data_IF_326261311949
#
_entry.id   IF_326261311949
#
_cell.length_a   1.000
_cell.length_b   1.000
_cell.length_c   1.000
_cell.angle_alpha   90.00
_cell.angle_beta   90.00
_cell.angle_gamma   90.00
#
_symmetry.space_group_name_H-M   'P 1'
#
loop_
_entity.id
_entity.type
_entity.pdbx_description
1 polymer ?
#
# COMPACT_ATOMS: atom_id res chain seq x y z
N UNK A 1 -6.66 24.56 -8.20
CA UNK A 1 -7.46 23.18 -7.43
C UNK A 1 -6.18 23.36 -5.87
N UNK A 2 -6.49 23.82 -4.96
CA UNK A 2 -6.21 23.81 -3.60
C UNK A 2 -5.41 22.49 -3.26
N UNK A 3 -4.65 21.99 -2.69
CA UNK A 3 -3.93 21.14 -2.18
C UNK A 3 -4.93 20.16 -0.96
N UNK A 4 -5.59 21.40 -0.07
CA UNK A 4 -5.90 20.52 0.63
C UNK A 4 -7.53 19.93 0.22
N UNK A 5 -8.10 19.82 -1.20
CA UNK A 5 -8.94 18.92 -1.77
C UNK A 5 -8.32 17.79 -2.36
N UNK A 6 -7.09 17.89 -3.18
CA UNK A 6 -6.65 16.85 -3.00
C UNK A 6 -6.28 15.99 -1.85
N UNK A 7 -5.37 16.26 -1.45
CA UNK A 7 -5.29 15.77 0.41
C UNK A 7 -6.59 15.12 0.75
N UNK A 8 -7.68 15.60 1.08
CA UNK A 8 -9.11 15.26 1.35
C UNK A 8 -9.54 14.17 0.47
N UNK A 9 -9.37 14.17 -0.79
CA UNK A 9 -10.19 13.05 -1.69
C UNK A 9 -9.01 12.07 -1.06
N UNK A 10 -7.61 11.87 -1.22
CA UNK A 10 -6.63 10.81 -0.98
C UNK A 10 -6.45 10.17 0.68
N UNK A 11 -7.18 11.30 1.59
CA UNK A 11 -7.56 10.68 2.93
C UNK A 11 -8.55 10.01 3.09
N UNK A 12 -9.44 10.65 2.56
CA UNK A 12 -11.14 9.48 2.01
C UNK A 12 -10.71 8.46 1.51
N UNK A 13 -10.60 8.29 0.10
CA UNK A 13 -9.60 6.88 -0.08
C UNK A 13 -9.21 6.03 0.44
N UNK A 14 -7.80 6.19 1.15
CA UNK A 14 -7.10 5.81 2.47
C UNK A 14 -8.11 5.11 3.13
N UNK A 15 -8.75 5.78 4.10
CA UNK A 15 -9.84 5.75 4.60
C UNK A 15 -11.10 4.42 4.27
N UNK A 16 -11.26 4.65 3.38
CA UNK A 16 -12.23 3.68 2.44
C UNK A 16 -11.32 2.48 2.08
N UNK A 17 -10.32 2.07 1.32
CA UNK A 17 -9.29 0.83 1.45
C UNK A 17 -8.98 -0.02 2.93
N UNK A 18 -8.63 1.24 4.06
CA UNK A 18 -9.00 0.38 5.07
C UNK A 18 -9.98 0.14 5.98
N UNK A 19 -11.09 0.40 6.06
CA UNK A 19 -11.89 -0.09 6.48
C UNK A 19 -12.36 -1.28 5.49
N UNK A 20 -12.30 -1.27 4.29
CA UNK A 20 -12.81 -1.92 3.22
C UNK A 20 -11.65 -3.54 3.84
N UNK A 21 -10.44 -3.33 3.77
CA UNK A 21 -9.39 -4.43 4.23
C UNK A 21 -9.64 -4.94 5.19
N UNK A 22 -10.15 -4.44 6.39
CA UNK A 22 -10.11 -4.89 7.52
C UNK A 22 -11.86 -5.80 7.63
N UNK A 23 -12.82 -5.50 6.88
CA UNK A 23 -13.50 -6.25 6.94
C UNK A 23 -13.88 -7.90 5.82
N UNK A 24 -12.71 -7.93 5.30
CA UNK A 24 -12.30 -9.37 4.29
C UNK A 24 -13.59 -9.80 3.84
N UNK A 25 -14.63 -8.91 3.50
CA UNK A 25 -15.70 -9.52 2.73
C UNK A 25 -15.20 -9.40 1.51
N UNK A 26 -14.00 -8.75 0.46
CA UNK A 26 -14.14 -8.28 -0.48
C UNK A 26 -13.17 -9.72 -1.68
N UNK A 27 -13.00 -8.80 -2.66
CA UNK A 27 -11.81 -9.80 -3.47
C UNK A 27 -10.51 -9.35 -2.49
N UNK A 28 -9.37 -10.23 -2.93
CA UNK A 28 -8.24 -9.45 -1.99
C UNK A 28 -7.70 -8.87 -2.60
N UNK A 29 -7.18 -7.59 -1.84
CA UNK A 29 -6.24 -6.58 -2.25
C UNK A 29 -5.07 -6.76 -2.20
N UNK A 30 -4.11 -5.94 -2.89
CA UNK A 30 -2.65 -5.63 -2.94
C UNK A 30 -2.25 -5.72 -1.12
N UNK A 31 -3.09 -4.73 -0.65
CA UNK A 31 -2.32 -4.64 1.30
C UNK A 31 -3.00 -5.84 1.82
N UNK A 32 -3.93 -6.93 1.30
CA UNK A 32 -3.95 -8.40 1.75
C UNK A 32 -3.08 -9.14 1.44
N UNK A 33 -2.40 -9.02 0.20
CA UNK A 33 -1.22 -10.07 -0.25
C UNK A 33 -0.20 -9.67 0.60
N UNK A 34 0.20 -7.83 0.42
CA UNK A 34 1.83 -7.66 1.26
C UNK A 34 1.07 -8.07 2.32
N UNK A 35 0.43 -7.85 3.49
CA UNK A 35 0.04 -8.78 4.59
C UNK A 35 0.16 -9.83 4.81
N UNK A 36 0.10 -10.97 3.55
CA UNK A 36 0.54 -12.49 3.67
C UNK A 36 1.60 -12.56 3.69
N UNK A 37 2.46 -11.55 2.83
CA UNK A 37 3.98 -11.97 1.77
C UNK A 37 4.83 -11.32 3.73
N UNK A 38 4.32 -10.45 4.35
CA UNK A 38 4.94 -10.27 5.38
C UNK A 38 5.04 -11.00 6.62
N UNK A 39 4.16 -12.08 6.77
CA UNK A 39 3.63 -13.38 7.71
C UNK A 39 5.12 -14.21 7.30
N UNK A 40 5.55 -14.38 6.42
CA UNK A 40 6.94 -14.98 5.87
C UNK A 40 8.27 -14.19 5.71
N UNK A 41 9.26 -14.96 6.02
CA UNK A 41 9.93 -14.21 6.11
C UNK A 41 10.85 -13.79 4.86
N UNK A 42 10.78 -15.12 3.72
CA UNK A 42 11.47 -14.58 2.41
C UNK A 42 10.13 -13.59 1.79
N UNK A 43 8.85 -13.26 2.25
CA UNK A 43 7.69 -12.55 1.64
C UNK A 43 8.42 -11.29 2.17
N UNK A 44 8.58 -11.17 3.67
CA UNK A 44 9.34 -9.55 3.77
C UNK A 44 10.58 -9.07 3.57
N UNK A 45 11.55 -10.21 3.11
CA UNK A 45 12.38 -10.02 2.66
C UNK A 45 12.34 -9.37 0.94
N UNK A 46 11.53 -10.01 0.07
CA UNK A 46 11.14 -9.79 -1.10
C UNK A 46 10.45 -8.10 -0.66
N UNK A 47 9.05 -7.93 -0.04
CA UNK A 47 8.58 -6.58 0.20
C UNK A 47 9.69 -5.45 0.09
N UNK A 48 10.65 -5.50 1.17
CA UNK A 48 11.80 -4.67 1.53
C UNK A 48 12.64 -4.36 -0.15
N UNK A 49 13.22 -4.84 -0.75
CA UNK A 49 13.60 -5.44 -1.97
C UNK A 49 12.85 -4.85 -3.07
N UNK A 50 11.82 -4.46 -3.06
CA UNK A 50 10.93 -3.79 -4.09
C UNK A 50 10.59 -2.51 -3.11
N UNK A 51 10.65 -2.55 -2.14
CA UNK A 51 10.45 -0.99 -1.85
C UNK A 51 12.02 0.39 -2.11
N UNK A 52 13.16 -0.91 -1.84
CA UNK A 52 14.45 -0.48 -1.86
C UNK A 52 14.58 -0.01 -3.50
N UNK A 53 14.17 -1.12 -4.52
CA UNK A 53 14.23 -0.81 -6.05
C UNK A 53 13.49 0.06 -6.13
N UNK A 54 12.30 0.43 -5.68
CA UNK A 54 11.33 1.50 -5.95
C UNK A 54 11.62 3.03 -5.58
N UNK A 55 12.37 3.21 -4.50
CA UNK A 55 13.30 4.15 -3.94
C UNK A 55 14.14 4.87 -4.42
N UNK A 56 15.24 3.85 -4.94
CA UNK A 56 16.48 4.28 -6.06
C UNK A 56 15.82 4.35 -7.40
N UNK A 57 14.91 3.97 -7.99
CA UNK A 57 13.92 4.18 -9.46
C UNK A 57 13.74 5.72 -9.23
N UNK A 58 12.72 5.74 -8.28
CA UNK A 58 12.24 7.29 -7.99
C UNK A 58 13.47 8.58 -7.89
N UNK A 59 14.71 7.90 -7.60
CA UNK A 59 15.34 8.94 -6.75
C UNK A 59 16.70 9.40 -8.04
N UNK A 60 16.60 8.25 -8.79
CA UNK A 60 17.39 8.03 -9.68
C UNK A 60 16.47 9.32 -11.39
N UNK A 61 15.25 8.98 -10.91
CA UNK A 61 14.69 10.12 -11.91
C UNK A 61 14.46 11.84 -11.75
#
# INVERSE_FOLDING_TARGET
MSGAAGFAVLLAAALALEVAGRRGTGPATVADAVGAAMRTTPGRVAVLLAWVWLGVHVLAR
#
